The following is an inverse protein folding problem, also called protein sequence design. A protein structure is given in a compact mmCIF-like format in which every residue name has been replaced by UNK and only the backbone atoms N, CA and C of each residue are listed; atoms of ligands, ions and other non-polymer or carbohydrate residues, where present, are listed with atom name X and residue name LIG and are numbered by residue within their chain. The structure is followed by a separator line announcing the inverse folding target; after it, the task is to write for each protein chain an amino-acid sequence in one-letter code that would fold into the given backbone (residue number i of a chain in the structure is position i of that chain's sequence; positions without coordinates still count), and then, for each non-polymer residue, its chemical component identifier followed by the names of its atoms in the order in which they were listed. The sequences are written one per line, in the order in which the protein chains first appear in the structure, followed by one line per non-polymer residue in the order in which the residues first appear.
data_IF_170947475443
#
_entry.id   IF_170947475443
#
_cell.length_a   1.000
_cell.length_b   1.000
_cell.length_c   1.000
_cell.angle_alpha   90.00
_cell.angle_beta   90.00
_cell.angle_gamma   90.00
#
_symmetry.space_group_name_H-M   'P 1'
#
loop_
_entity.id
_entity.type
_entity.pdbx_description
1 polymer ?
#
# COMPACT_ATOMS: atom_id res chain seq x y z
N UNK A 1 -6.11 7.00 3.15
CA UNK A 1 -5.86 7.05 2.15
C UNK A 1 -5.92 8.67 1.51
N UNK A 2 -7.75 9.49 1.42
CA UNK A 2 -8.26 10.31 0.96
C UNK A 2 -7.56 11.77 1.67
N UNK A 3 -7.79 11.44 2.81
CA UNK A 3 -7.65 12.34 4.33
C UNK A 3 -6.44 12.23 4.92
N UNK A 4 -4.83 12.92 4.60
CA UNK A 4 -4.22 13.10 5.01
C UNK A 4 -3.84 14.11 5.64
N UNK A 5 -3.11 14.38 6.60
CA UNK A 5 -2.56 16.04 6.79
C UNK A 5 -2.37 16.50 5.65
N UNK A 6 -2.70 18.06 5.97
CA UNK A 6 -2.48 18.84 4.68
C UNK A 6 -3.44 18.67 3.41
N UNK A 7 -4.12 17.88 3.42
CA UNK A 7 -5.12 17.24 2.21
C UNK A 7 -5.91 18.50 2.04
N UNK A 8 -5.67 18.96 0.09
CA UNK A 8 -6.41 19.90 -0.65
C UNK A 8 -7.99 19.50 -1.11
N UNK A 9 -8.80 20.12 -0.13
CA UNK A 9 -10.20 19.79 -0.98
C UNK A 9 -10.44 19.91 -2.29
N UNK A 10 -9.98 20.75 -2.61
CA UNK A 10 -10.53 21.03 -4.10
C UNK A 10 -9.57 19.78 -5.04
N UNK A 11 -8.32 19.26 -4.75
CA UNK A 11 -8.26 17.99 -5.32
C UNK A 11 -8.44 16.75 -5.03
N UNK A 12 -10.27 16.84 -5.00
CA UNK A 12 -11.27 15.63 -5.22
C UNK A 12 -12.18 15.94 -6.24
N UNK A 13 -12.22 16.01 -7.12
CA UNK A 13 -12.94 16.04 -8.43
C UNK A 13 -13.82 14.65 -8.87
N UNK A 14 -15.20 14.96 -8.61
CA UNK A 14 -16.10 14.54 -9.35
C UNK A 14 -17.17 15.20 -10.60
N UNK A 15 -17.84 13.97 -11.27
CA UNK A 15 -18.57 14.53 -12.16
C UNK A 15 -19.90 14.06 -12.06
N UNK A 16 -20.65 14.78 -11.53
CA UNK A 16 -22.46 14.15 -11.35
C UNK A 16 -22.81 14.38 -12.47
N UNK A 17 -24.11 13.51 -12.54
CA UNK A 17 -25.33 13.50 -14.00
C UNK A 17 -26.33 14.69 -13.37
N UNK A 18 -26.20 15.70 -14.18
CA UNK A 18 -26.91 17.41 -13.46
C UNK A 18 -28.36 16.70 -13.56
N UNK A 19 -29.23 15.95 -14.18
CA UNK A 19 -30.51 15.59 -13.65
C UNK A 19 -30.58 14.80 -12.29
N UNK A 20 -29.77 13.92 -12.41
CA UNK A 20 -30.48 12.13 -11.10
C UNK A 20 -29.47 13.18 -10.05
N UNK A 21 -28.08 13.33 -10.21
CA UNK A 21 -27.20 13.94 -9.56
C UNK A 21 -26.10 12.96 -9.34
N UNK A 22 -26.47 11.73 -9.82
CA UNK A 22 -25.43 10.56 -9.67
C UNK A 22 -24.42 10.70 -9.66
N UNK A 23 -23.12 10.50 -8.91
CA UNK A 23 -21.47 10.62 -9.32
C UNK A 23 -21.58 9.51 -10.48
N UNK A 24 -21.15 9.42 -11.54
CA UNK A 24 -20.24 9.27 -12.71
C UNK A 24 -19.11 9.06 -13.19
N UNK A 25 -18.14 9.79 -12.12
CA UNK A 25 -16.94 9.59 -12.29
C UNK A 25 -15.91 10.41 -10.98
N UNK A 26 -15.31 10.11 -10.87
CA UNK A 26 -13.75 10.09 -9.67
C UNK A 26 -12.53 10.61 -10.23
N UNK A 27 -11.65 11.24 -9.40
CA UNK A 27 -10.33 11.13 -9.63
C UNK A 27 -9.96 12.48 -8.26
N UNK A 28 -8.72 11.87 -7.40
CA UNK A 28 -8.36 12.43 -6.10
C UNK A 28 -6.42 12.72 -6.56
N UNK A 29 -6.14 13.69 -5.86
CA UNK A 29 -4.68 13.59 -5.91
C UNK A 29 -4.31 14.06 -3.88
N UNK A 30 -3.26 13.77 -3.95
CA UNK A 30 -2.74 13.77 -2.56
C UNK A 30 -1.46 15.12 -2.47
N UNK A 31 -1.42 15.72 -1.69
CA UNK A 31 0.19 16.39 -1.72
C UNK A 31 1.09 15.74 -0.91
N UNK A 32 2.11 15.48 -1.51
CA UNK A 32 3.16 14.83 -0.81
C UNK A 32 4.68 15.33 -1.31
N UNK A 33 5.71 15.25 -0.54
CA UNK A 33 6.90 15.24 -0.37
C UNK A 33 7.66 14.48 -0.90
N UNK A 34 8.77 14.08 -1.80
CA UNK A 34 9.70 13.36 -2.86
C UNK A 34 11.00 13.65 -2.25
N UNK A 35 11.84 12.36 -1.46
CA UNK A 35 13.43 12.73 -1.71
C UNK A 35 13.61 11.80 -3.59
N UNK A 36 14.11 12.81 -4.66
CA UNK A 36 14.67 12.37 -5.45
C UNK A 36 16.60 12.07 -5.14
N UNK A 37 16.51 11.77 -5.38
CA UNK A 37 18.46 11.32 -5.23
C UNK A 37 19.52 12.02 -5.78
N UNK A 38 19.09 12.92 -6.47
CA UNK A 38 20.11 13.86 -7.74
C UNK A 38 20.76 14.90 -6.68
N UNK A 39 21.98 15.22 -6.60
CA UNK A 39 22.72 16.32 -5.75
C UNK A 39 22.08 17.66 -6.24
N UNK A 40 21.10 17.36 -7.59
CA UNK A 40 20.43 19.30 -8.07
C UNK A 40 19.28 19.62 -7.02
N UNK A 41 18.78 18.39 -6.24
CA UNK A 41 17.39 19.01 -5.41
C UNK A 41 17.85 19.20 -3.98
N UNK A 42 18.36 19.99 -3.74
CA UNK A 42 18.52 20.13 -2.45
C UNK A 42 17.56 20.15 -1.21
N UNK A 43 16.27 20.09 -1.92
CA UNK A 43 14.99 20.18 -0.81
C UNK A 43 14.54 19.11 -1.16
N UNK A 44 13.49 18.38 -0.53
CA UNK A 44 11.95 17.13 -1.19
C UNK A 44 11.25 18.24 -2.57
N UNK A 45 11.30 17.75 -3.52
CA UNK A 45 10.11 18.23 -4.32
C UNK A 45 8.85 17.76 -3.93
N UNK A 46 7.79 18.90 -3.66
CA UNK A 46 6.42 18.85 -3.51
C UNK A 46 6.06 18.33 -5.03
N UNK A 47 5.11 17.37 -4.76
CA UNK A 47 4.38 16.57 -6.00
C UNK A 47 2.70 16.27 -5.76
N UNK A 48 1.93 16.14 -6.53
CA UNK A 48 1.23 15.44 -6.42
C UNK A 48 0.57 14.28 -7.04
N UNK A 49 0.50 13.10 -5.72
CA UNK A 49 -0.05 11.41 -6.53
C UNK A 49 -1.27 12.03 -6.43
N UNK A 50 -1.56 11.39 -7.37
CA UNK A 50 -3.33 11.09 -8.08
C UNK A 50 -3.13 9.51 -8.19
N UNK A 51 -4.49 9.50 -7.09
CA UNK A 51 -5.44 7.98 -7.23
C UNK A 51 -6.57 8.14 -7.80
N UNK A 52 -7.47 6.90 -7.41
CA UNK A 52 -8.66 6.75 -7.90
C UNK A 52 -9.42 6.98 -9.04
N UNK A 53 -8.91 7.19 -9.93
CA UNK A 53 -9.30 7.41 -11.46
C UNK A 53 -10.55 6.60 -11.53
N UNK A 54 -11.81 7.11 -11.65
CA UNK A 54 -13.09 5.78 -12.01
C UNK A 54 -13.88 6.71 -12.82
N UNK A 55 -14.28 6.09 -13.85
CA UNK A 55 -15.53 6.45 -14.25
C UNK A 55 -16.71 5.23 -14.51
N UNK A 56 -17.75 5.07 -14.25
CA UNK A 56 -18.92 4.57 -14.05
C UNK A 56 -19.08 4.29 -15.94
N UNK A 57 -19.28 2.90 -15.32
CA UNK A 57 -19.31 1.72 -16.32
C UNK A 57 -20.05 2.26 -17.86
N UNK A 58 -21.43 2.83 -17.81
CA UNK A 58 -22.23 3.19 -18.46
C UNK A 58 -21.21 4.58 -19.68
N UNK A 59 -20.86 5.40 -19.07
CA UNK A 59 -19.88 6.40 -19.39
C UNK A 59 -19.11 6.19 -19.83
N UNK A 60 -17.96 4.84 -20.22
CA UNK A 60 -17.03 4.97 -20.38
C UNK A 60 -17.11 5.24 -22.34
N UNK A 61 -15.94 5.53 -22.00
CA UNK A 61 -15.69 5.84 -23.80
C UNK A 61 -16.16 7.09 -24.30
N UNK A 62 -16.06 7.76 -23.43
CA UNK A 62 -16.92 9.52 -23.47
C UNK A 62 -16.08 10.42 -23.37
N UNK A 63 -14.53 10.22 -22.93
CA UNK A 63 -14.03 11.32 -22.99
C UNK A 63 -13.75 11.77 -21.40
N UNK A 64 -14.65 11.04 -20.34
CA UNK A 64 -14.28 12.04 -19.39
C UNK A 64 -13.30 11.71 -17.85
N UNK A 65 -13.13 10.55 -18.31
CA UNK A 65 -11.62 10.11 -18.06
C UNK A 65 -10.42 11.44 -18.19
N UNK A 66 -10.23 11.41 -19.66
CA UNK A 66 -9.66 12.92 -20.37
C UNK A 66 -9.62 14.15 -19.39
N UNK A 67 -11.18 14.25 -19.53
CA UNK A 67 -11.75 15.63 -18.79
C UNK A 67 -11.50 16.12 -17.23
N UNK A 68 -11.87 14.45 -16.43
CA UNK A 68 -11.00 14.60 -14.77
C UNK A 68 -9.45 14.83 -14.68
N UNK A 69 -8.79 14.39 -16.02
CA UNK A 69 -7.45 14.34 -16.06
C UNK A 69 -7.13 15.50 -15.99
N UNK A 70 -7.52 16.51 -17.18
CA UNK A 70 -7.84 18.32 -17.42
C UNK A 70 -7.98 18.97 -16.30
N UNK A 71 -8.54 18.76 -15.21
CA UNK A 71 -9.65 19.40 -14.44
C UNK A 71 -8.36 19.34 -13.41
N UNK A 72 -8.45 17.89 -12.65
CA UNK A 72 -7.27 17.68 -11.79
C UNK A 72 -5.46 18.72 -12.01
N UNK A 73 -5.15 18.15 -12.94
CA UNK A 73 -3.74 19.10 -13.21
C UNK A 73 -4.33 20.32 -13.54
N UNK A 74 -5.74 20.79 -14.27
CA UNK A 74 -5.63 22.78 -13.80
C UNK A 74 -5.46 22.95 -12.21
N UNK A 75 -6.06 22.00 -11.36
CA UNK A 75 -6.46 22.44 -9.67
C UNK A 75 -4.92 22.15 -8.72
N UNK A 76 -4.24 21.18 -9.30
CA UNK A 76 -2.77 21.35 -8.74
C UNK A 76 -1.88 22.06 -9.54
N UNK A 77 -1.98 22.66 -10.51
CA UNK A 77 -0.98 23.57 -11.10
C UNK A 77 -1.24 24.83 -10.76
N UNK A 78 -2.76 25.46 -10.08
CA UNK A 78 -3.32 26.43 -9.25
C UNK A 78 -2.60 26.44 -7.97
N UNK A 79 -2.35 25.42 -7.43
CA UNK A 79 -1.55 25.15 -5.86
C UNK A 79 -0.01 25.20 -6.28
N UNK A 80 0.41 26.05 -7.25
CA UNK A 80 1.90 25.98 -7.57
C UNK A 80 2.45 24.71 -7.49
N UNK A 81 2.08 23.35 -8.25
CA UNK A 81 2.81 22.60 -8.19
C UNK A 81 2.66 21.52 -9.57
N UNK A 82 3.24 21.62 -10.42
CA UNK A 82 3.40 21.53 -12.06
C UNK A 82 3.75 19.59 -11.77
N UNK A 83 4.15 18.44 -11.06
CA UNK A 83 4.49 17.42 -10.89
C UNK A 83 3.75 16.46 -9.86
N UNK A 84 2.86 15.21 -10.93
CA UNK A 84 2.35 14.36 -10.68
C UNK A 84 2.98 13.00 -10.56
N UNK A 85 2.95 12.31 -9.63
CA UNK A 85 3.07 10.59 -9.26
C UNK A 85 1.87 9.91 -9.51
N UNK A 86 1.76 9.15 -10.40
CA UNK A 86 0.93 7.74 -10.33
C UNK A 86 1.28 6.78 -11.15
N UNK A 87 0.09 5.11 -10.11
CA UNK A 87 0.52 4.26 -10.96
C UNK A 87 -0.53 3.60 -11.85
N UNK A 88 -0.53 2.81 -12.46
CA UNK A 88 -1.17 2.12 -13.59
C UNK A 88 -1.30 0.68 -13.66
N UNK A 89 -2.12 -0.38 -13.63
CA UNK A 89 -2.22 -1.35 -14.67
C UNK A 89 -2.15 -1.57 -16.15
N UNK A 90 -2.19 -0.80 -16.28
CA UNK A 90 -2.14 -0.35 -17.71
C UNK A 90 -0.86 0.28 -18.01
N UNK A 91 -0.10 -0.12 -19.51
CA UNK A 91 1.32 0.51 -20.08
C UNK A 91 0.60 2.02 -20.61
N UNK A 92 1.32 2.99 -20.06
CA UNK A 92 1.14 4.41 -20.79
C UNK A 92 2.35 5.07 -20.88
N UNK A 93 2.71 5.60 -22.01
CA UNK A 93 3.93 6.54 -22.53
C UNK A 93 4.25 7.31 -21.39
N UNK A 94 5.11 7.59 -20.77
CA UNK A 94 6.34 6.44 -20.75
C UNK A 94 6.72 6.20 -19.37
N UNK A 95 6.36 5.35 -18.90
CA UNK A 95 6.83 4.96 -17.63
C UNK A 95 8.41 4.80 -16.97
N UNK A 96 8.76 5.43 -15.96
CA UNK A 96 10.09 5.53 -15.48
C UNK A 96 10.20 4.39 -14.81
N UNK A 97 9.54 3.31 -14.14
CA UNK A 97 9.43 1.72 -13.88
C UNK A 97 8.62 1.04 -13.36
N UNK A 98 8.56 -0.22 -13.90
CA UNK A 98 7.80 -1.29 -13.70
C UNK A 98 7.54 -1.99 -12.41
N UNK A 99 7.00 -2.42 -12.17
CA UNK A 99 6.73 -3.72 -10.90
C UNK A 99 6.22 -4.78 -10.92
N UNK A 100 6.21 -5.67 -10.89
CA UNK A 100 5.30 -7.00 -10.85
C UNK A 100 4.53 -7.58 -9.51
N UNK A 101 3.31 -7.62 -9.42
CA UNK A 101 2.66 -8.16 -8.21
C UNK A 101 3.10 -9.58 -8.16
N UNK A 102 3.95 -9.57 -6.65
CA UNK A 102 3.46 -11.35 -5.93
C UNK A 102 2.67 -11.80 -5.16
N UNK A 103 2.32 -12.60 -4.89
CA UNK A 103 1.24 -13.33 -3.91
C UNK A 103 1.93 -14.20 -2.88
N UNK A 104 1.54 -14.20 -1.78
CA UNK A 104 1.45 -15.69 -1.01
C UNK A 104 0.58 -15.79 -0.72
N UNK A 105 -0.18 -16.67 -0.79
CA UNK A 105 -1.22 -17.47 0.19
C UNK A 105 -1.29 -17.85 0.99
N UNK A 106 -2.04 -17.51 1.57
CA UNK A 106 -2.00 -17.60 3.19
C UNK A 106 -3.38 -18.76 3.70
N UNK A 107 -4.40 -18.63 3.04
CA UNK A 107 -5.76 -19.05 3.35
C UNK A 107 -5.96 -19.99 1.61
N UNK A 108 -5.00 -21.17 1.26
CA UNK A 108 -5.01 -22.47 0.28
C UNK A 108 -6.99 -22.58 0.08
N UNK A 109 -7.64 -23.34 0.64
CA UNK A 109 -8.58 -23.50 0.54
C UNK A 109 -9.46 -22.74 -0.05
N UNK A 110 -9.79 -21.22 0.65
CA UNK A 110 -10.75 -20.05 0.22
C UNK A 110 -10.03 -19.90 -1.03
N UNK A 111 -9.11 -19.74 -1.34
CA UNK A 111 -8.66 -19.20 -3.11
C UNK A 111 -8.51 -20.34 -3.74
N UNK A 112 -8.33 -21.58 -3.48
CA UNK A 112 -9.01 -22.77 -4.83
C UNK A 112 -10.47 -22.19 -4.81
N UNK A 113 -11.14 -22.63 -4.01
CA UNK A 113 -13.12 -22.69 -3.69
C UNK A 113 -13.10 -20.69 -4.46
N UNK A 114 -12.53 -20.13 -4.62
CA UNK A 114 -13.14 -18.82 -4.94
C UNK A 114 -12.59 -18.80 -6.02
N UNK A 115 -11.69 -19.70 -6.70
CA UNK A 115 -10.83 -19.97 -8.39
C UNK A 115 -9.83 -18.65 -8.46
N UNK A 116 -9.51 -18.47 -7.04
CA UNK A 116 -7.90 -17.05 -6.80
C UNK A 116 -7.00 -17.80 -7.72
N UNK A 117 -6.49 -19.27 -7.05
CA UNK A 117 -5.78 -19.54 -6.99
C UNK A 117 -6.02 -21.48 -7.95
N UNK A 118 -5.19 -21.83 -8.92
CA UNK A 118 -5.27 -23.09 -9.52
C UNK A 118 -4.20 -24.03 -9.23
N UNK A 119 -4.61 -25.19 -8.96
CA UNK A 119 -4.18 -26.45 -8.71
C UNK A 119 -3.01 -26.65 -9.63
N UNK A 120 -2.00 -26.36 -9.46
CA UNK A 120 -0.66 -27.09 -10.01
C UNK A 120 -0.35 -28.39 -10.27
N UNK A 121 0.02 -28.70 -12.37
CA UNK A 121 -0.63 -29.86 -12.09
C UNK A 121 0.63 -30.98 -11.47
N UNK A 122 1.77 -30.67 -10.81
CA UNK A 122 2.78 -31.28 -10.01
C UNK A 122 1.85 -31.77 -7.99
N UNK A 123 1.10 -31.30 -8.39
CA UNK A 123 0.28 -31.37 -6.69
C UNK A 123 -0.54 -32.45 -7.29
N UNK A 124 -0.90 -32.56 -8.49
CA UNK A 124 -2.50 -33.60 -9.05
C UNK A 124 -2.06 -34.87 -8.55
N UNK A 125 -1.02 -35.53 -8.67
CA UNK A 125 -0.64 -36.66 -8.34
C UNK A 125 -0.65 -37.14 -7.03
N UNK A 126 -0.21 -36.34 -6.01
CA UNK A 126 -0.74 -36.45 -4.64
C UNK A 126 -1.99 -36.94 -4.20
N UNK A 127 -2.30 -38.02 -3.01
CA UNK A 127 -3.16 -38.78 -2.26
C UNK A 127 -4.49 -37.91 -2.14
N UNK A 128 -3.85 -36.57 -0.99
CA UNK A 128 -4.37 -35.20 -1.23
C UNK A 128 -3.98 -33.98 -1.31
N UNK A 129 -3.87 -33.49 -2.47
CA UNK A 129 -3.28 -32.69 -3.40
C UNK A 129 -3.70 -31.02 -2.49
N UNK A 130 -4.90 -30.86 -2.09
CA UNK A 130 -4.69 -29.88 -1.43
C UNK A 130 -4.24 -30.05 0.14
N UNK A 131 -3.59 -30.84 1.10
CA UNK A 131 -3.40 -30.94 2.25
C UNK A 131 -1.64 -30.67 2.16
N UNK A 132 -0.96 -30.91 0.66
CA UNK A 132 0.32 -30.33 0.32
C UNK A 132 0.49 -28.99 0.07
N UNK A 133 -0.71 -28.54 -0.66
CA UNK A 133 -0.32 -27.22 -0.79
C UNK A 133 -0.55 -26.39 0.23
N UNK A 134 -1.15 -26.76 0.93
CA UNK A 134 -1.41 -26.21 2.49
C UNK A 134 0.26 -26.27 3.18
N UNK A 135 0.44 -27.40 3.37
CA UNK A 135 2.06 -27.43 4.02
C UNK A 135 2.90 -26.76 3.04
N UNK A 136 2.63 -26.61 1.82
CA UNK A 136 4.02 -25.78 0.91
C UNK A 136 3.43 -24.40 1.43
N UNK A 137 2.41 -24.18 1.74
CA UNK A 137 2.44 -22.49 2.29
C UNK A 137 2.29 -22.01 3.44
N UNK A 138 2.56 -23.01 4.29
CA UNK A 138 2.69 -23.27 5.69
C UNK A 138 3.99 -21.90 6.24
N UNK A 139 3.53 -21.36 7.17
CA UNK A 139 4.38 -20.16 7.98
C UNK A 139 5.11 -21.14 8.98
N UNK A 140 6.59 -20.43 8.54
CA UNK A 140 7.43 -21.47 9.97
C UNK A 140 7.87 -19.87 11.26
N UNK A 141 7.28 -20.44 12.32
CA UNK A 141 7.36 -18.77 13.42
C UNK A 141 8.65 -19.45 13.73
N UNK A 142 9.38 -20.29 13.78
CA UNK A 142 11.03 -20.61 14.58
C UNK A 142 11.87 -19.38 14.20
N UNK A 143 12.21 -19.03 15.13
CA UNK A 143 13.86 -17.99 15.38
C UNK A 143 13.04 -16.18 14.71
N UNK A 144 12.17 -16.36 15.03
CA UNK A 144 11.40 -15.26 14.77
C UNK A 144 11.36 -14.36 15.49
N UNK A 145 11.79 -12.60 15.62
CA UNK A 145 11.97 -11.64 16.31
C UNK A 145 10.46 -11.45 17.25
N UNK A 146 10.50 -11.11 18.48
CA UNK A 146 9.72 -10.65 18.88
C UNK A 146 9.35 -8.97 18.97
N UNK A 147 7.90 -8.96 18.25
CA UNK A 147 7.45 -7.92 17.65
C UNK A 147 5.98 -7.31 18.25
N UNK A 148 6.12 -6.20 18.18
CA UNK A 148 4.26 -6.08 19.34
C UNK A 148 3.80 -4.57 17.86
N UNK A 149 2.27 -4.23 18.34
CA UNK A 149 1.54 -3.10 17.16
C UNK A 149 2.77 -1.91 17.79
N UNK A 150 2.67 -1.07 16.78
CA UNK A 150 2.70 0.14 17.04
C UNK A 150 2.02 1.15 17.95
N UNK A 151 2.74 1.66 18.41
CA UNK A 151 1.70 2.97 19.96
C UNK A 151 2.36 4.71 18.57
N UNK A 152 1.65 5.46 19.23
CA UNK A 152 1.84 6.71 18.81
C UNK A 152 3.28 7.40 19.72
N UNK A 153 3.89 6.63 20.81
CA UNK A 153 5.40 6.82 21.28
C UNK A 153 6.55 6.77 20.30
N UNK A 154 6.03 5.81 19.34
CA UNK A 154 6.93 5.28 18.27
C UNK A 154 7.16 6.06 17.04
N UNK A 155 5.74 7.06 16.92
CA UNK A 155 5.98 7.60 14.91
C UNK A 155 7.16 8.80 15.26
N UNK A 156 7.89 9.39 16.32
CA UNK A 156 9.34 10.12 15.95
C UNK A 156 10.29 9.30 15.66
N UNK A 157 10.26 7.74 15.96
CA UNK A 157 11.36 7.32 15.86
C UNK A 157 11.40 6.37 14.34
N UNK A 158 10.00 6.33 14.14
CA UNK A 158 9.64 5.36 12.69
C UNK A 158 9.70 6.50 11.95
N UNK A 159 9.66 7.98 11.93
CA UNK A 159 9.93 9.05 11.26
C UNK A 159 11.15 8.62 10.04
N UNK A 160 11.96 8.85 11.73
CA UNK A 160 13.81 8.63 11.53
C UNK A 160 13.98 8.20 10.58
N UNK A 161 13.54 6.53 10.81
CA UNK A 161 13.72 5.22 10.65
C UNK A 161 13.67 5.15 8.76
N UNK A 162 12.64 5.07 8.49
CA UNK A 162 11.84 5.41 7.18
C UNK A 162 12.55 6.59 6.24
N UNK A 163 13.11 7.27 6.55
CA UNK A 163 13.40 8.33 5.97
C UNK A 163 14.75 8.43 6.00
N UNK A 164 15.79 7.48 6.84
CA UNK A 164 16.93 7.03 6.77
C UNK A 164 17.62 6.05 5.59
N UNK A 165 16.77 4.82 6.02
CA UNK A 165 16.11 3.64 5.38
C UNK A 165 16.14 3.61 3.56
N UNK A 166 14.75 4.66 3.51
CA UNK A 166 14.28 4.61 2.50
C UNK A 166 15.21 5.55 1.40
N UNK A 167 15.80 6.94 1.90
CA UNK A 167 17.23 8.02 1.06
C UNK A 167 18.29 6.81 1.35
N UNK A 168 18.69 6.04 1.81
CA UNK A 168 19.89 5.39 1.25
C UNK A 168 19.81 4.08 0.28
N UNK A 169 18.55 3.31 0.05
CA UNK A 169 18.46 2.18 -0.49
C UNK A 169 17.68 2.78 -1.65
N UNK A 170 16.87 3.85 -2.13
CA UNK A 170 16.12 4.36 -3.30
C UNK A 170 16.01 5.36 -3.70
N UNK A 171 16.42 5.31 -5.33
CA UNK A 171 16.44 6.63 -5.92
C UNK A 171 14.87 7.60 -5.81
N UNK A 172 13.98 7.68 -5.17
CA UNK A 172 12.96 8.07 -5.36
C UNK A 172 11.90 7.23 -3.96
N UNK A 173 12.12 8.33 -3.38
CA UNK A 173 11.58 7.68 -1.68
C UNK A 173 11.07 8.86 -1.37
N UNK A 174 9.69 8.95 -0.85
CA UNK A 174 8.92 9.21 0.19
C UNK A 174 9.46 9.99 1.35
N UNK A 175 9.63 11.31 1.11
CA UNK A 175 10.05 12.15 2.36
C UNK A 175 9.22 12.70 3.50
N UNK A 176 8.55 11.65 4.99
CA UNK A 176 8.04 12.01 5.76
C UNK A 176 8.70 13.64 6.24
N UNK A 177 7.44 14.36 6.20
CA UNK A 177 8.58 15.76 7.05
C UNK A 177 8.20 15.89 8.59
N UNK A 178 6.66 15.70 8.57
CA UNK A 178 6.14 15.58 9.97
C UNK A 178 5.80 14.19 10.65
N UNK A 179 5.56 14.41 12.26
CA UNK A 179 5.47 13.09 12.54
C UNK A 179 3.73 12.76 12.44
N UNK A 180 3.17 14.01 12.21
CA UNK A 180 1.46 13.98 12.46
C UNK A 180 1.46 13.24 10.47
N UNK A 181 2.03 13.33 9.96
CA UNK A 181 2.26 12.85 8.06
C UNK A 181 2.28 10.99 9.06
N UNK A 182 3.59 10.26 9.53
CA UNK A 182 3.51 9.15 10.29
C UNK A 182 2.98 8.32 10.75
N UNK A 183 1.95 9.18 11.91
CA UNK A 183 0.83 8.68 12.46
C UNK A 183 -0.38 8.56 11.85
N UNK A 184 -0.65 9.49 10.68
CA UNK A 184 -1.53 9.25 9.85
C UNK A 184 -1.58 7.84 9.17
N UNK A 185 -0.72 7.75 8.14
CA UNK A 185 0.15 6.97 7.43
C UNK A 185 0.09 5.10 8.05
N UNK A 186 0.85 4.72 9.11
CA UNK A 186 0.86 4.19 10.05
C UNK A 186 0.49 3.25 11.63
N UNK A 187 -0.17 4.56 12.10
CA UNK A 187 -0.64 3.78 13.04
C UNK A 187 -2.10 3.28 12.89
N UNK A 188 -2.08 1.85 13.72
CA UNK A 188 -2.85 1.05 13.35
C UNK A 188 -4.32 1.44 13.37
N UNK A 189 -4.95 1.42 12.37
CA UNK A 189 -6.51 0.91 12.49
C UNK A 189 -6.96 -0.42 12.11
N UNK A 190 -7.95 -0.38 12.57
CA UNK A 190 -8.82 -1.45 12.53
C UNK A 190 -9.51 -1.73 11.26
N UNK A 191 -9.17 -2.71 10.29
CA UNK A 191 -9.55 -3.29 8.96
C UNK A 191 -9.06 -2.22 8.30
N UNK A 192 -8.41 -1.57 8.41
CA UNK A 192 -7.43 -0.80 7.14
C UNK A 192 -5.83 -0.67 7.21
N UNK A 193 -5.11 -1.12 8.09
CA UNK A 193 -3.92 -1.18 8.38
C UNK A 193 -2.77 -1.32 9.57
N UNK A 194 -2.02 -2.15 9.70
CA UNK A 194 -1.79 -3.28 10.76
C UNK A 194 -0.04 -2.90 10.78
N UNK A 195 0.51 -2.13 11.85
CA UNK A 195 1.64 -1.76 11.71
C UNK A 195 2.64 -2.05 13.23
N UNK A 196 3.84 -2.75 12.95
CA UNK A 196 4.37 -3.44 13.60
C UNK A 196 5.81 -2.68 14.03
N UNK A 197 6.79 -2.96 14.75
CA UNK A 197 7.78 -2.52 15.23
C UNK A 197 8.83 -4.06 16.20
N UNK A 198 9.71 -3.74 16.09
CA UNK A 198 10.79 -4.62 16.77
C UNK A 198 11.71 -3.47 17.57
N UNK A 199 11.64 -4.07 19.20
CA UNK A 199 12.75 -3.20 20.00
C UNK A 199 13.82 -3.66 19.78
N UNK A 200 14.75 -2.98 19.83
CA UNK A 200 16.28 -3.22 19.83
C UNK A 200 16.53 -2.89 21.64
N UNK A 201 17.32 -3.31 22.30
CA UNK A 201 17.93 -3.34 23.83
C UNK A 201 18.92 -2.76 23.60
N UNK A 202 19.69 -1.99 23.42
CA UNK A 202 20.99 -0.93 23.45
C UNK A 202 21.19 -0.21 24.35
N UNK A 203 21.91 -0.44 25.28
CA UNK A 203 22.55 0.38 26.97
C UNK A 203 21.43 0.57 27.62
N UNK A 204 20.42 -0.20 27.51
CA UNK A 204 19.03 0.20 28.95
C UNK A 204 17.98 0.98 28.65
N UNK A 205 18.21 1.38 27.02
CA UNK A 205 17.30 2.02 26.18
C UNK A 205 16.46 1.39 25.40
N UNK A 206 15.05 1.47 25.49
CA UNK A 206 14.71 0.68 24.57
C UNK A 206 14.14 1.48 23.14
N UNK A 207 14.54 1.06 22.04
CA UNK A 207 14.52 1.63 20.47
C UNK A 207 13.65 0.89 19.60
N UNK A 208 12.94 1.51 19.12
CA UNK A 208 12.62 0.74 17.58
C UNK A 208 13.79 0.84 16.68
N UNK A 209 14.05 -0.62 16.40
CA UNK A 209 15.03 -1.08 15.39
C UNK A 209 14.65 -1.71 14.03
N UNK A 210 13.11 -2.41 13.92
CA UNK A 210 12.75 -2.37 13.00
C UNK A 210 11.29 -2.09 12.91
N UNK A 211 10.78 -2.26 11.77
CA UNK A 211 9.22 -1.63 11.49
C UNK A 211 8.74 -2.41 9.93
N UNK A 212 7.75 -3.01 10.20
CA UNK A 212 6.78 -3.47 9.06
C UNK A 212 5.39 -2.84 8.83
N UNK A 213 4.71 -2.69 7.88
CA UNK A 213 3.54 -2.50 7.85
C UNK A 213 2.71 -3.02 6.55
N UNK A 214 1.02 -3.66 6.90
CA UNK A 214 0.38 -4.25 5.35
C UNK A 214 -0.89 -3.34 6.15
N UNK A 215 -1.89 -3.12 4.80
CA UNK A 215 -3.02 -2.76 4.55
C UNK A 215 -3.93 -3.63 3.87
N UNK A 216 -5.01 -3.45 4.56
CA UNK A 216 -5.91 -4.58 3.92
C UNK A 216 -6.92 -3.86 2.62
N UNK A 217 -7.03 -4.56 2.07
CA UNK A 217 -7.73 -4.07 0.49
C UNK A 217 -8.54 -5.12 0.55
N UNK A 218 -9.94 -5.72 0.62
CA UNK A 218 -10.88 -6.20 0.44
C UNK A 218 -11.28 -6.38 -0.94
N UNK A 219 -11.50 -7.58 -1.55
CA UNK A 219 -11.84 -7.73 -2.99
C UNK A 219 -12.98 -8.46 -2.91
N UNK A 220 -14.64 -7.95 -3.54
CA UNK A 220 -15.45 -8.31 -4.10
C UNK A 220 -15.78 -9.41 -5.02
N UNK A 221 -16.02 -10.81 -4.98
CA UNK A 221 -15.98 -11.91 -5.48
C UNK A 221 -17.29 -11.56 -6.48
N UNK A 222 -17.19 -11.88 -8.22
CA UNK A 222 -17.72 -11.48 -8.91
C UNK A 222 -18.68 -12.42 -9.39
N UNK A 223 -18.48 -13.76 -8.54
CA UNK A 223 -19.49 -14.82 -9.13
C UNK A 223 -20.01 -15.95 -7.74
N UNK A 224 -19.89 -15.30 -6.66
CA UNK A 224 -20.21 -15.93 -5.12
C UNK A 224 -21.39 -14.81 -4.48
N UNK A 225 -22.25 -15.14 -4.00
CA UNK A 225 -23.34 -14.60 -3.75
C UNK A 225 -23.41 -13.67 -2.37
N UNK A 226 -22.33 -14.04 -1.45
CA UNK A 226 -21.69 -12.89 -0.73
C UNK A 226 -20.63 -12.58 -0.02
N UNK A 227 -19.57 -13.28 -1.23
CA UNK A 227 -18.21 -13.23 -0.72
C UNK A 227 -17.04 -12.26 -0.78
N UNK A 228 -15.95 -12.25 0.92
CA UNK A 228 -14.95 -10.97 -0.16
C UNK A 228 -13.84 -11.70 0.59
N UNK A 229 -12.87 -11.57 -0.75
CA UNK A 229 -11.21 -12.03 -0.44
C UNK A 229 -10.88 -10.62 0.10
N UNK A 230 -10.38 -11.02 1.36
CA UNK A 230 -9.66 -10.07 2.40
C UNK A 230 -7.94 -10.29 1.85
N UNK A 231 -7.60 -9.09 0.69
CA UNK A 231 -5.74 -9.18 1.11
C UNK A 231 -5.37 -8.51 1.60
N UNK A 232 -4.27 -8.82 1.98
CA UNK A 232 -3.21 -7.62 2.97
C UNK A 232 -2.10 -7.67 2.09
N UNK A 233 -2.10 -6.19 1.75
CA UNK A 233 -0.77 -5.53 1.05
C UNK A 233 -0.14 -5.14 1.81
N UNK A 234 1.26 -5.33 1.32
CA UNK A 234 2.52 -5.19 1.78
C UNK A 234 3.45 -3.63 1.77
N UNK A 235 2.84 -2.78 2.94
CA UNK A 235 2.96 -1.39 2.51
C UNK A 235 4.22 -0.76 2.10
N UNK A 236 4.68 -0.58 3.81
CA UNK A 236 6.14 -0.04 3.96
C UNK A 236 6.92 -0.97 5.33
N UNK A 237 8.49 -0.92 4.98
CA UNK A 237 9.13 -1.89 6.04
C UNK A 237 10.31 -1.08 6.55
N UNK A 238 11.56 -1.35 7.92
CA UNK A 238 12.30 -0.38 7.13
C UNK A 238 13.41 -1.47 8.46
N UNK A 239 14.11 -1.61 8.39
CA UNK A 239 15.39 -2.26 8.97
C UNK A 239 16.61 -1.61 9.53
N UNK A 240 16.83 -1.77 10.45
CA UNK A 240 18.72 -1.80 11.37
C UNK A 240 18.94 -2.79 11.42
N UNK A 241 18.14 -3.90 11.84
CA UNK A 241 18.95 -5.20 12.72
C UNK A 241 18.83 -6.45 11.85
N UNK A 242 17.17 -6.52 11.29
CA UNK A 242 16.36 -7.61 10.59
C UNK A 242 17.01 -7.41 9.06
N UNK A 243 16.61 -8.99 8.50
CA UNK A 243 16.39 -9.10 7.10
C UNK A 243 15.23 -8.72 6.71
N UNK A 244 15.19 -8.58 5.48
CA UNK A 244 13.88 -8.18 4.63
C UNK A 244 12.86 -9.53 5.14
N UNK A 245 13.54 -10.58 4.36
CA UNK A 245 12.89 -11.98 4.70
C UNK A 245 12.32 -11.98 6.14
N UNK A 246 13.10 -11.92 6.90
CA UNK A 246 12.44 -12.17 8.44
C UNK A 246 11.28 -11.14 8.93
N UNK A 247 11.61 -9.77 8.07
CA UNK A 247 10.46 -8.85 8.81
C UNK A 247 8.82 -9.79 7.81
N UNK A 248 9.22 -9.63 6.83
CA UNK A 248 7.86 -9.90 5.58
C UNK A 248 7.54 -11.55 6.41
N UNK A 249 8.45 -12.56 6.98
CA UNK A 249 7.58 -13.61 7.60
C UNK A 249 7.07 -13.31 8.72
N UNK A 250 7.16 -11.94 9.60
CA UNK A 250 6.47 -11.69 10.50
C UNK A 250 5.30 -11.34 10.06
N UNK A 251 5.38 -10.14 9.18
CA UNK A 251 3.97 -10.12 8.56
C UNK A 251 2.83 -10.69 7.94
N UNK A 252 3.61 -11.89 7.66
CA UNK A 252 2.61 -12.66 6.78
C UNK A 252 2.60 -13.59 7.95
N UNK A 253 2.31 -14.35 8.90
CA UNK A 253 2.14 -14.72 10.28
C UNK A 253 0.99 -13.56 11.23
N UNK A 254 1.12 -12.64 11.37
CA UNK A 254 0.67 -11.62 11.64
C UNK A 254 -0.83 -11.56 10.72
N UNK A 255 -0.91 -11.27 9.21
CA UNK A 255 -1.62 -11.39 8.79
C UNK A 255 -2.69 -13.02 8.80
N UNK A 256 -1.57 -13.76 8.56
CA UNK A 256 -2.60 -15.28 8.89
C UNK A 256 -3.15 -14.93 10.14
N UNK A 257 -2.86 -14.94 11.20
CA UNK A 257 -3.40 -14.99 12.49
C UNK A 257 -5.03 -13.31 12.28
N UNK A 258 -4.99 -12.84 11.67
CA UNK A 258 -5.68 -11.94 11.33
C UNK A 258 -6.82 -12.55 10.71
N UNK A 259 -6.67 -13.55 10.03
CA UNK A 259 -7.72 -14.17 9.05
C UNK A 259 -7.53 -13.57 7.65
N UNK A 260 -6.79 -13.26 7.34
CA UNK A 260 -6.39 -12.69 5.84
C UNK A 260 -6.52 -13.70 4.65
#
# INVERSE_FOLDING_TARGET
ALFPPHFIKEWYVGICERHTGDLVGFISALPTSLHIGDKEFRRPSEIAVINFLCVHKKYRKQMLAELLIREITRRVNVSDIFQALYTSGNVLPTPFARAQYFHRSLNVRKLLGIGFMEMKASFRNFRNPVLMLERYYSLRADGLPEYREMGPADVPAIRRLLNTYYRKNFAIAQQWETDADVAHWFLPRPNVIYSYVIESQTKGSKSVSDFFSFYLLPSSLLHSSAGVLNAAYCYYFASTTKTQPELLQCALLSAQELGF
#
